data_IF_978614515060
#
_entry.id   IF_978614515060
#
_cell.length_a   1.000
_cell.length_b   1.000
_cell.length_c   1.000
_cell.angle_alpha   90.00
_cell.angle_beta   90.00
_cell.angle_gamma   90.00
#
_symmetry.space_group_name_H-M   'P 1'
#
loop_
_entity.id
_entity.type
_entity.pdbx_description
1 polymer ?
#
# COMPACT_ATOMS: atom_id res chain seq x y z
N UNK A 1 -38.68 16.97 6.90
CA UNK A 1 -38.53 15.31 6.50
C UNK A 1 -36.91 15.04 6.43
N UNK A 2 -36.29 14.28 7.47
CA UNK A 2 -35.33 14.01 7.15
C UNK A 2 -34.75 12.99 5.74
N UNK A 3 -34.29 13.91 4.93
CA UNK A 3 -33.59 13.02 3.58
C UNK A 3 -33.05 11.90 3.88
N UNK A 4 -33.66 10.65 3.61
CA UNK A 4 -33.49 9.44 3.07
C UNK A 4 -32.30 9.62 2.25
N UNK A 5 -30.46 9.76 2.56
CA UNK A 5 -29.77 9.49 1.60
C UNK A 5 -29.89 8.08 0.76
N UNK A 6 -29.94 8.66 -0.62
CA UNK A 6 -30.12 8.29 -1.21
C UNK A 6 -28.67 7.00 -1.56
N UNK A 7 -28.88 5.54 -1.59
CA UNK A 7 -27.57 4.47 -1.18
C UNK A 7 -26.81 5.02 -2.18
N UNK A 8 -25.62 5.19 -2.62
CA UNK A 8 -24.29 5.43 -3.63
C UNK A 8 -24.63 4.18 -4.50
N UNK A 9 -25.20 4.03 -5.54
CA UNK A 9 -24.43 2.86 -6.13
C UNK A 9 -23.03 2.66 -6.27
N UNK A 10 -22.70 2.07 -5.84
CA UNK A 10 -21.05 1.69 -5.26
C UNK A 10 -20.87 0.52 -6.83
N UNK A 11 -19.68 1.08 -6.91
CA UNK A 11 -18.89 0.78 -8.36
C UNK A 11 -18.80 -0.64 -8.25
N UNK A 12 -19.37 -1.66 -7.32
CA UNK A 12 -19.24 -3.12 -7.60
C UNK A 12 -20.16 -3.23 -6.82
N UNK A 13 -21.32 -4.58 -7.30
CA UNK A 13 -22.89 -4.84 -6.15
C UNK A 13 -22.57 -5.33 -5.31
N UNK A 14 -22.16 -5.08 -3.86
CA UNK A 14 -21.99 -5.92 -2.67
C UNK A 14 -23.32 -7.09 -2.73
N UNK A 15 -24.23 -6.93 -3.15
CA UNK A 15 -25.15 -8.53 -3.61
C UNK A 15 -24.05 -9.65 -4.18
N UNK A 16 -24.31 -9.29 -5.45
CA UNK A 16 -23.33 -9.93 -6.80
C UNK A 16 -22.20 -10.73 -6.16
N UNK A 17 -21.45 -9.50 -5.66
CA UNK A 17 -19.89 -9.47 -5.07
C UNK A 17 -19.97 -10.81 -3.77
N UNK A 18 -20.92 -10.88 -2.50
CA UNK A 18 -20.95 -11.31 -1.94
C UNK A 18 -21.48 -13.26 -2.40
N UNK A 19 -22.33 -12.91 -3.45
CA UNK A 19 -22.89 -14.45 -3.76
C UNK A 19 -21.81 -14.78 -4.60
N UNK A 20 -21.11 -14.09 -5.45
CA UNK A 20 -19.70 -15.17 -6.07
C UNK A 20 -18.66 -15.16 -5.15
N UNK A 21 -18.10 -14.59 -3.96
CA UNK A 21 -17.51 -15.44 -3.15
C UNK A 21 -18.07 -16.46 -2.19
N UNK A 22 -18.98 -16.72 -1.80
CA UNK A 22 -19.73 -17.78 -1.53
C UNK A 22 -19.41 -18.84 -2.44
N UNK A 23 -20.11 -18.46 -4.02
CA UNK A 23 -19.79 -19.87 -4.43
C UNK A 23 -18.75 -20.09 -4.66
N UNK A 24 -17.74 -19.53 -4.67
CA UNK A 24 -15.94 -20.03 -4.68
C UNK A 24 -15.87 -20.12 -3.63
N UNK A 25 -15.94 -19.66 -2.28
CA UNK A 25 -15.28 -21.37 -1.11
C UNK A 25 -16.29 -21.96 -1.36
N UNK A 26 -17.65 -22.29 -1.62
CA UNK A 26 -18.38 -23.73 -2.22
C UNK A 26 -17.30 -25.04 -3.00
N UNK A 27 -17.08 -24.08 -4.00
CA UNK A 27 -16.06 -24.36 -4.94
C UNK A 27 -14.68 -25.13 -4.33
N UNK A 28 -14.48 -24.25 -3.30
CA UNK A 28 -12.88 -24.47 -2.81
C UNK A 28 -12.53 -26.12 -1.40
N UNK A 29 -14.12 -25.85 -0.79
CA UNK A 29 -14.64 -26.75 -0.13
C UNK A 29 -14.51 -28.37 -0.82
N UNK A 30 -15.44 -28.11 -1.67
CA UNK A 30 -15.71 -28.99 -2.71
C UNK A 30 -14.12 -29.82 -3.17
N UNK A 31 -13.69 -29.07 -3.92
CA UNK A 31 -12.20 -29.52 -4.24
C UNK A 31 -11.57 -30.01 -3.25
N UNK A 32 -11.54 -29.34 -1.70
CA UNK A 32 -10.93 -30.16 -0.73
C UNK A 32 -11.46 -31.08 -0.79
N UNK A 33 -12.52 -31.71 -0.09
CA UNK A 33 -13.44 -32.73 -0.22
C UNK A 33 -12.75 -33.87 -1.52
N UNK A 34 -12.45 -33.79 -2.28
CA UNK A 34 -12.03 -34.24 -3.45
C UNK A 34 -10.42 -34.59 -3.63
N UNK A 35 -10.05 -33.91 -2.70
CA UNK A 35 -8.12 -33.73 -3.06
C UNK A 35 -8.01 -32.98 -4.24
N UNK A 36 -8.42 -32.45 -4.73
CA UNK A 36 -7.91 -31.75 -5.91
C UNK A 36 -7.43 -30.40 -5.88
N UNK A 37 -6.78 -30.03 -7.19
CA UNK A 37 -6.24 -28.51 -6.80
C UNK A 37 -7.10 -27.56 -6.23
N UNK A 38 -6.74 -26.39 -5.77
CA UNK A 38 -7.76 -25.06 -4.83
C UNK A 38 -8.47 -24.69 -6.38
N UNK A 39 -9.51 -24.33 -6.32
CA UNK A 39 -9.93 -23.59 -7.96
C UNK A 39 -9.27 -22.37 -8.25
N UNK A 40 -9.73 -21.97 -9.08
CA UNK A 40 -8.93 -20.29 -9.21
C UNK A 40 -10.19 -19.49 -9.46
N UNK A 41 -9.38 -18.30 -8.84
CA UNK A 41 -10.23 -17.00 -8.31
C UNK A 41 -10.79 -16.82 -10.05
N UNK A 42 -12.33 -16.48 -9.68
CA UNK A 42 -12.77 -16.06 -11.15
C UNK A 42 -12.49 -14.74 -11.30
N UNK A 43 -12.39 -14.83 -12.70
CA UNK A 43 -12.50 -12.73 -13.42
C UNK A 43 -13.03 -11.97 -12.64
N UNK A 44 -14.68 -12.42 -12.54
CA UNK A 44 -15.24 -11.53 -11.61
C UNK A 44 -14.84 -10.74 -10.19
N UNK A 45 -14.41 -11.70 -9.40
CA UNK A 45 -13.96 -11.65 -8.11
C UNK A 45 -12.58 -11.12 -7.92
N UNK A 46 -11.71 -10.86 -9.47
CA UNK A 46 -10.30 -10.38 -9.74
C UNK A 46 -10.92 -9.14 -10.26
N UNK A 47 -11.89 -8.56 -10.94
CA UNK A 47 -12.18 -7.34 -11.30
C UNK A 47 -12.80 -6.40 -10.08
N UNK A 48 -14.03 -7.05 -9.33
CA UNK A 48 -14.53 -6.56 -8.19
C UNK A 48 -12.77 -6.44 -7.47
N UNK A 49 -12.11 -6.68 -7.22
CA UNK A 49 -10.68 -6.49 -5.95
C UNK A 49 -9.80 -5.21 -6.96
N UNK A 50 -9.88 -5.35 -8.21
CA UNK A 50 -9.29 -4.17 -9.03
C UNK A 50 -9.79 -2.74 -8.91
N UNK A 51 -11.32 -2.85 -8.98
CA UNK A 51 -12.26 -1.88 -8.98
C UNK A 51 -11.90 -1.30 -7.66
N UNK A 52 -11.76 -1.87 -6.91
CA UNK A 52 -12.03 -1.67 -5.14
C UNK A 52 -10.74 -0.88 -4.93
N UNK A 53 -9.48 -1.26 -5.47
CA UNK A 53 -8.18 -1.02 -5.41
C UNK A 53 -7.58 0.65 -6.33
N UNK A 54 -8.70 0.30 -7.25
CA UNK A 54 -8.08 1.19 -8.59
C UNK A 54 -8.87 2.90 -7.70
N UNK A 55 -10.36 2.27 -7.19
CA UNK A 55 -10.92 3.70 -6.28
C UNK A 55 -10.55 3.83 -5.03
N UNK A 56 -10.02 3.46 -4.42
CA UNK A 56 -9.07 3.83 -2.91
C UNK A 56 -8.12 4.65 -3.11
N UNK A 57 -6.94 3.87 -4.66
CA UNK A 57 -5.87 4.61 -4.54
C UNK A 57 -6.21 6.58 -5.39
N UNK A 58 -7.54 6.60 -6.08
CA UNK A 58 -7.95 8.04 -5.92
C UNK A 58 -8.24 9.12 -4.14
N UNK A 59 -8.24 8.11 -2.88
CA UNK A 59 -8.92 9.10 -2.22
C UNK A 59 -7.42 10.20 -1.74
N UNK A 60 -8.00 10.95 -1.79
CA UNK A 60 -6.53 12.25 -0.86
C UNK A 60 -5.43 11.88 -0.09
N UNK A 61 -5.67 10.57 0.61
CA UNK A 61 -4.81 9.45 1.64
C UNK A 61 -3.58 9.15 0.52
N UNK A 62 -4.48 8.91 -0.50
CA UNK A 62 -3.31 7.81 -1.56
C UNK A 62 -3.13 8.43 -2.80
N UNK A 63 -4.06 9.29 -3.14
CA UNK A 63 -4.07 9.76 -4.56
C UNK A 63 -2.44 10.71 -4.98
N UNK A 64 -1.60 11.62 -4.06
CA UNK A 64 -0.49 11.94 -4.51
C UNK A 64 1.12 11.54 -4.54
N UNK A 65 0.49 9.72 -4.22
CA UNK A 65 2.22 8.81 -4.75
C UNK A 65 2.34 8.37 -5.82
N UNK A 66 3.45 8.76 -6.34
CA UNK A 66 3.74 7.90 -7.68
C UNK A 66 4.03 7.07 -7.73
N UNK A 67 4.13 5.81 -6.77
CA UNK A 67 4.10 4.25 -6.96
C UNK A 67 2.78 3.78 -7.00
N UNK A 68 1.62 4.70 -7.09
CA UNK A 68 -0.11 4.20 -7.11
C UNK A 68 -0.21 2.75 -7.53
N UNK A 69 0.13 2.44 -9.07
CA UNK A 69 -0.27 0.95 -9.58
C UNK A 69 0.58 0.02 -8.64
N UNK A 70 1.35 0.46 -8.26
CA UNK A 70 2.27 -0.75 -7.21
C UNK A 70 1.34 -0.91 -5.91
N UNK A 71 0.92 0.15 -5.24
CA UNK A 71 -0.10 0.05 -4.42
C UNK A 71 -1.25 -1.11 -4.87
N UNK A 72 -1.36 -0.99 -5.68
CA UNK A 72 -3.38 -1.35 -6.37
C UNK A 72 -2.91 -2.98 -6.60
N UNK A 73 -1.17 -3.17 -7.16
CA UNK A 73 -0.87 -4.47 -7.45
C UNK A 73 -0.94 -5.49 -6.01
N UNK A 74 -0.01 -4.53 -5.08
CA UNK A 74 -0.03 -4.97 -3.41
C UNK A 74 -1.39 -5.26 -2.75
N UNK A 75 -2.73 -4.33 -3.04
CA UNK A 75 -3.53 -4.67 -2.44
C UNK A 75 -4.30 -5.86 -3.22
N UNK A 76 -4.26 -5.95 -4.56
CA UNK A 76 -5.04 -7.06 -5.16
C UNK A 76 -4.54 -8.38 -4.70
N UNK A 77 -3.30 -8.30 -4.38
CA UNK A 77 -2.73 -9.67 -4.00
C UNK A 77 -2.87 -10.39 -2.67
N UNK A 78 -3.19 -9.24 -1.89
CA UNK A 78 -3.48 -9.37 -0.75
C UNK A 78 -5.03 -9.81 -0.45
N UNK A 79 -5.59 -9.35 -1.16
CA UNK A 79 -7.02 -10.13 -1.31
C UNK A 79 -7.33 -11.14 -1.96
N UNK A 80 -6.29 -11.70 -2.80
CA UNK A 80 -6.41 -12.76 -3.13
C UNK A 80 -5.92 -13.84 -2.48
N UNK A 81 -4.40 -13.04 -1.51
CA UNK A 81 -4.37 -13.86 0.13
C UNK A 81 -5.24 -14.53 1.17
N UNK A 82 -6.38 -13.60 1.20
CA UNK A 82 -7.05 -13.52 2.45
C UNK A 82 -8.69 -14.09 1.81
N UNK A 83 -8.58 -13.67 0.97
CA UNK A 83 -10.24 -14.49 -0.03
C UNK A 83 -10.53 -15.48 0.79
N UNK A 84 -10.02 -16.48 1.72
CA UNK A 84 -10.89 -17.89 2.05
C UNK A 84 -10.69 -17.05 3.73
N UNK A 85 -10.03 -16.08 4.16
CA UNK A 85 -10.35 -15.59 5.95
C UNK A 85 -11.92 -14.99 5.66
N UNK A 86 -12.31 -14.84 4.65
CA UNK A 86 -13.89 -13.57 4.38
C UNK A 86 -14.85 -15.01 5.06
N UNK A 87 -15.81 -14.37 6.30
CA UNK A 87 -16.44 -15.51 6.56
C UNK A 87 -17.93 -14.67 6.50
N UNK A 88 -19.04 -15.36 5.89
CA UNK A 88 -20.15 -14.61 5.14
C UNK A 88 -21.25 -14.84 6.54
N UNK A 89 -21.08 -15.09 7.53
CA UNK A 89 -21.64 -16.04 8.65
C UNK A 89 -21.78 -14.50 10.12
N UNK A 90 -19.96 -13.94 9.97
CA UNK A 90 -20.24 -12.87 10.71
C UNK A 90 -19.97 -11.79 9.69
N UNK A 91 -20.27 -11.48 8.64
CA UNK A 91 -20.24 -10.63 7.88
C UNK A 91 -20.79 -10.71 6.54
N UNK A 92 -21.89 -10.13 5.99
CA UNK A 92 -22.37 -10.05 4.92
C UNK A 92 -22.18 -8.73 3.77
N UNK A 93 -21.01 -8.18 4.33
CA UNK A 93 -19.89 -6.97 3.31
C UNK A 93 -18.81 -6.82 2.97
N UNK A 94 -19.06 -8.47 1.84
CA UNK A 94 -17.34 -8.36 1.30
C UNK A 94 -16.42 -7.39 0.77
N UNK A 95 -17.33 -6.08 0.44
CA UNK A 95 -16.83 -5.27 0.06
C UNK A 95 -15.96 -3.68 1.05
N UNK A 96 -16.75 -3.76 2.48
CA UNK A 96 -15.94 -3.24 3.85
C UNK A 96 -14.73 -4.39 4.06
N UNK A 97 -15.10 -5.52 4.00
CA UNK A 97 -14.12 -6.29 4.05
C UNK A 97 -12.61 -6.10 3.23
N UNK A 98 -12.46 -6.25 1.85
CA UNK A 98 -11.85 -6.24 1.14
C UNK A 98 -11.12 -4.67 0.93
N UNK A 99 -12.06 -3.37 1.22
CA UNK A 99 -11.40 -2.45 1.24
C UNK A 99 -10.74 -2.35 2.47
N UNK A 100 -10.52 -2.80 3.45
CA UNK A 100 -9.75 -2.70 4.74
C UNK A 100 -8.47 -3.32 3.96
N UNK A 101 -8.49 -4.48 3.47
CA UNK A 101 -7.28 -5.46 3.11
C UNK A 101 -6.43 -4.63 2.71
N UNK A 102 -6.89 -3.51 1.21
CA UNK A 102 -6.39 -3.38 0.21
C UNK A 102 -5.81 -1.75 0.91
N UNK A 103 -6.78 -1.09 2.19
CA UNK A 103 -5.68 0.07 2.69
C UNK A 103 -4.99 -0.18 3.43
N UNK A 104 -4.64 -1.75 4.24
CA UNK A 104 -3.45 -1.80 5.05
C UNK A 104 -2.64 -2.34 4.13
N UNK A 105 -3.05 -2.66 3.22
CA UNK A 105 -1.76 -3.19 1.76
C UNK A 105 -0.84 -2.18 1.14
N UNK A 106 -1.94 -0.46 1.19
CA UNK A 106 -1.68 0.37 0.59
C UNK A 106 -0.55 0.89 1.74
N UNK A 107 -1.09 1.13 2.84
CA UNK A 107 -0.39 1.75 4.55
C UNK A 107 0.98 0.68 4.36
N UNK A 108 1.21 -0.24 4.35
CA UNK A 108 2.77 -0.62 4.34
C UNK A 108 3.15 -0.67 2.79
N UNK A 109 2.76 -0.63 1.41
CA UNK A 109 3.73 -0.02 0.60
C UNK A 109 4.26 0.90 0.72
N UNK A 110 3.33 2.03 1.26
CA UNK A 110 4.23 3.35 2.06
C UNK A 110 5.31 3.64 2.52
N UNK A 111 5.33 2.82 3.85
CA UNK A 111 6.37 2.63 4.38
C UNK A 111 7.23 1.98 3.84
N UNK A 112 7.13 0.46 3.02
CA UNK A 112 8.30 0.56 2.25
C UNK A 112 9.29 1.06 1.44
N UNK A 113 8.43 2.18 0.86
CA UNK A 113 9.17 3.19 0.05
C UNK A 113 9.76 4.27 0.91
N UNK A 114 9.32 4.65 1.56
CA UNK A 114 10.28 5.83 2.92
C UNK A 114 10.94 4.87 3.13
N UNK A 115 11.27 3.40 3.82
CA UNK A 115 12.33 3.02 4.35
C UNK A 115 13.32 2.78 2.86
N UNK A 116 13.17 2.61 1.54
CA UNK A 116 13.91 2.89 0.63
C UNK A 116 14.34 4.07 0.56
N UNK A 117 13.73 5.40 0.29
CA UNK A 117 14.31 6.47 0.09
C UNK A 117 14.97 6.65 1.10
N UNK A 118 14.85 6.64 2.63
CA UNK A 118 15.62 6.91 3.88
C UNK A 118 16.89 6.34 3.34
N UNK A 119 16.97 5.01 3.37
CA UNK A 119 18.56 4.50 2.73
C UNK A 119 19.22 4.74 1.73
N UNK A 120 18.65 5.64 0.61
CA UNK A 120 18.99 6.05 -0.46
C UNK A 120 19.78 7.55 -0.18
N UNK A 121 19.18 8.50 0.79
CA UNK A 121 19.73 9.44 1.46
C UNK A 121 20.86 9.41 2.28
N UNK A 122 20.88 8.00 2.94
CA UNK A 122 21.71 7.84 4.05
C UNK A 122 23.01 7.10 3.20
N UNK A 123 22.81 6.68 2.25
CA UNK A 123 24.05 6.27 0.84
C UNK A 123 24.92 7.51 0.48
N UNK A 124 23.57 8.47 -0.33
CA UNK A 124 24.27 9.92 -0.65
C UNK A 124 24.86 10.58 0.43
N UNK A 125 24.22 10.52 1.72
CA UNK A 125 25.01 11.53 2.90
C UNK A 125 26.62 11.05 3.17
N UNK A 126 26.75 9.82 3.28
CA UNK A 126 28.08 8.83 3.68
C UNK A 126 29.11 9.03 2.22
N UNK A 127 28.50 9.16 1.35
CA UNK A 127 29.44 8.89 -0.25
C UNK A 127 29.47 10.40 -0.73
N UNK A 128 29.15 11.48 -0.27
CA UNK A 128 29.22 12.93 0.28
C UNK A 128 30.58 13.48 0.67
N UNK A 129 30.11 12.53 1.60
CA UNK A 129 31.45 12.62 2.86
C UNK A 129 32.57 12.36 2.26
N UNK A 130 32.57 10.96 1.82
CA UNK A 130 34.06 9.80 1.41
C UNK A 130 34.60 11.25 0.50
N UNK A 131 33.76 12.46 -0.86
CA UNK A 131 34.77 13.02 -1.85
C UNK A 131 34.49 14.24 -1.23
N UNK A 132 34.35 14.80 0.34
CA UNK A 132 34.69 15.53 0.57
C UNK A 132 35.98 15.65 1.98
N UNK A 133 36.30 14.79 1.89
CA UNK A 133 36.96 13.99 2.69
C UNK A 133 38.28 13.58 1.77
N UNK A 134 38.39 13.02 1.04
CA UNK A 134 39.28 13.04 -0.06
C UNK A 134 39.93 13.94 -0.95
N UNK A 135 39.31 15.40 -0.63
CA UNK A 135 40.14 16.54 -1.43
C UNK A 135 41.74 16.83 -0.91
N UNK A 136 42.54 16.69 -1.79
CA UNK A 136 43.86 15.97 -0.91
C UNK A 136 44.43 17.29 -0.11
N UNK A 137 45.10 17.75 0.84
CA UNK A 137 46.07 18.12 1.17
C UNK A 137 46.13 19.38 2.26
N UNK A 138 46.29 18.57 3.60
CA UNK A 138 46.38 20.03 4.77
C UNK A 138 45.30 20.70 5.37
N UNK A 139 44.22 19.76 5.76
CA UNK A 139 43.52 20.62 6.95
C UNK A 139 43.20 20.06 8.48
N UNK A 140 44.02 20.21 8.85
CA UNK A 140 44.14 19.44 10.44
C UNK A 140 42.81 20.18 11.09
N UNK A 141 41.57 19.76 10.69
CA UNK A 141 40.37 20.77 11.09
C UNK A 141 40.46 20.06 12.02
N UNK A 142 39.45 19.88 13.26
CA UNK A 142 39.60 19.44 14.28
C UNK A 142 37.85 19.76 14.10
N UNK A 143 37.25 18.02 14.42
CA UNK A 143 35.44 17.13 14.32
C UNK A 143 34.62 18.31 14.60
N UNK A 144 34.69 19.62 15.85
CA UNK A 144 34.01 20.50 16.14
C UNK A 144 33.89 21.52 14.88
N UNK A 145 35.02 21.82 13.90
CA UNK A 145 34.60 22.79 13.15
C UNK A 145 33.66 22.64 12.00
N UNK A 146 33.40 21.00 11.86
CA UNK A 146 32.54 21.10 10.85
C UNK A 146 31.12 20.88 11.33
N UNK A 147 30.95 20.71 12.83
CA UNK A 147 29.43 20.65 13.09
C UNK A 147 29.26 22.41 13.27
N UNK A 148 29.98 23.47 13.25
CA UNK A 148 29.47 25.05 13.19
C UNK A 148 28.81 24.93 11.78
N UNK A 149 29.80 24.74 10.67
CA UNK A 149 29.20 24.72 9.39
C UNK A 149 28.21 24.26 9.41
N UNK A 150 28.09 22.95 9.78
CA UNK A 150 26.37 22.20 9.60
C UNK A 150 25.12 22.99 10.11
N UNK A 151 25.48 23.23 11.45
CA UNK A 151 24.29 24.19 11.52
C UNK A 151 23.95 25.24 11.13
N UNK A 152 25.07 25.99 10.61
CA UNK A 152 25.13 27.03 9.99
C UNK A 152 24.17 27.02 8.42
N UNK A 153 24.66 26.00 7.93
CA UNK A 153 23.84 25.84 6.56
C UNK A 153 22.54 25.15 6.57
N UNK A 154 22.16 24.39 7.96
CA UNK A 154 20.88 23.88 8.26
C UNK A 154 19.60 25.21 8.65
N UNK A 155 20.82 26.11 9.15
CA UNK A 155 19.64 27.45 9.72
C UNK A 155 19.29 28.07 8.30
N UNK A 156 20.25 28.23 7.40
CA UNK A 156 19.80 29.18 6.17
C UNK A 156 18.81 28.36 5.07
N UNK A 157 19.36 27.09 5.09
CA UNK A 157 18.12 26.70 4.41
C UNK A 157 16.72 26.25 4.89
N UNK A 158 16.34 26.22 6.12
CA UNK A 158 15.61 26.09 7.05
C UNK A 158 14.11 27.57 7.19
N UNK A 159 15.21 28.96 6.85
CA UNK A 159 14.90 30.47 7.18
C UNK A 159 14.20 30.43 5.41
N UNK A 160 14.17 30.00 4.14
CA UNK A 160 13.53 30.02 3.08
C UNK A 160 12.41 29.83 2.65
#
# INVERSE_FOLDING_TARGET
MPRTRKRSEHYVNNKEFLAAIVEYKEKVALAEERGEAKPRITNYLGECFLKIATHLSFKPNFVNYMFKDDMVCDGIENCVQYINNFNPEKSKNPFAYFTQIIHYAFLRRIQKEKKQLEIKTKIIERSGYEEVFTVDGDMTGTSSDYNQIKDSVQTRMNYQ
#
